data_IF_902819802843
#
_entry.id   IF_902819802843
#
_cell.length_a   1.000
_cell.length_b   1.000
_cell.length_c   1.000
_cell.angle_alpha   90.00
_cell.angle_beta   90.00
_cell.angle_gamma   90.00
#
_symmetry.space_group_name_H-M   'P 1'
#
loop_
_entity.id
_entity.type
_entity.pdbx_description
1 polymer ?
#
# COMPACT_ATOMS: atom_id res chain seq x y z
N UNK A 1 -0.99 -11.63 10.86
CA UNK A 1 -0.94 -10.28 11.02
C UNK A 1 -1.15 -9.50 12.75
N UNK A 2 -1.91 -10.46 13.24
CA UNK A 2 -2.64 -9.63 15.09
C UNK A 2 -1.17 -9.70 15.80
N UNK A 3 -0.23 -9.99 15.55
CA UNK A 3 0.94 -9.91 16.40
C UNK A 3 1.77 -8.07 15.73
N UNK A 4 2.02 -8.53 14.65
CA UNK A 4 2.88 -6.55 14.17
C UNK A 4 1.75 -5.93 14.90
N UNK A 5 0.83 -5.93 14.51
CA UNK A 5 -0.08 -5.16 15.16
C UNK A 5 -0.14 -4.32 16.57
N UNK A 6 -0.06 -5.48 17.51
CA UNK A 6 0.43 -5.26 19.13
C UNK A 6 1.46 -4.81 18.91
N UNK A 7 2.29 -5.06 18.49
CA UNK A 7 4.04 -4.47 18.46
C UNK A 7 4.33 -3.26 18.29
N UNK A 8 3.55 -2.64 16.93
CA UNK A 8 3.29 -1.61 16.68
C UNK A 8 2.70 -0.91 17.82
N UNK A 9 1.62 -1.06 18.62
CA UNK A 9 0.59 -0.19 19.40
C UNK A 9 2.10 0.02 20.72
N UNK A 10 2.43 -1.10 20.97
CA UNK A 10 3.78 -1.04 22.09
C UNK A 10 4.75 0.14 21.80
N UNK A 11 5.55 -0.14 20.30
CA UNK A 11 6.33 0.48 19.93
C UNK A 11 5.86 2.11 20.14
N UNK A 12 4.22 2.13 19.48
CA UNK A 12 3.74 4.06 19.62
C UNK A 12 3.52 4.28 21.07
N UNK A 13 3.41 3.49 22.42
CA UNK A 13 2.95 3.73 23.39
C UNK A 13 4.54 3.70 23.96
N UNK A 14 5.47 3.18 24.27
CA UNK A 14 6.74 3.28 24.18
C UNK A 14 7.49 5.05 23.71
N UNK A 15 7.29 5.25 22.69
CA UNK A 15 7.25 6.23 21.99
C UNK A 15 6.73 7.62 22.80
N UNK A 16 5.65 7.67 23.21
CA UNK A 16 4.38 8.61 24.46
C UNK A 16 5.44 8.87 25.61
N UNK A 17 6.22 7.98 26.11
CA UNK A 17 6.81 8.12 27.40
C UNK A 17 8.26 8.38 27.78
N UNK A 18 9.00 9.06 26.57
CA UNK A 18 10.23 10.08 26.43
C UNK A 18 9.70 11.64 26.87
N UNK A 19 9.93 11.52 27.86
CA UNK A 19 10.34 13.16 28.19
C UNK A 19 11.11 13.50 27.90
N UNK A 20 11.01 14.03 26.48
CA UNK A 20 12.12 14.59 25.65
C UNK A 20 12.13 16.10 25.95
N UNK A 21 12.54 16.85 27.27
CA UNK A 21 13.95 18.27 27.12
C UNK A 21 14.61 18.11 26.15
N UNK A 22 14.57 18.00 24.63
CA UNK A 22 15.40 18.73 23.61
C UNK A 22 15.29 19.72 23.08
N UNK A 23 15.94 20.22 21.95
CA UNK A 23 15.95 21.43 21.71
C UNK A 23 14.46 21.64 20.86
N UNK A 24 13.67 22.39 21.69
CA UNK A 24 12.30 22.56 21.01
C UNK A 24 12.41 22.34 18.94
N UNK A 25 12.93 23.03 18.70
CA UNK A 25 12.95 22.50 17.10
C UNK A 25 13.02 20.93 16.45
N UNK A 26 14.21 20.35 17.21
CA UNK A 26 14.12 18.94 16.79
C UNK A 26 12.81 17.94 17.24
N UNK A 27 12.52 18.44 18.71
CA UNK A 27 10.93 17.53 18.47
C UNK A 27 9.62 18.53 17.67
N UNK A 28 9.93 18.97 17.61
CA UNK A 28 8.96 19.52 16.07
C UNK A 28 8.78 18.71 14.84
N UNK A 29 10.12 18.67 14.62
CA UNK A 29 10.70 18.01 13.07
C UNK A 29 9.80 16.52 13.47
N UNK A 30 10.17 15.49 14.58
CA UNK A 30 9.94 14.44 14.78
C UNK A 30 8.58 14.45 15.18
N UNK A 31 7.40 15.42 15.54
CA UNK A 31 6.50 15.72 15.19
C UNK A 31 5.44 15.22 14.05
N UNK A 32 5.92 16.12 13.23
CA UNK A 32 5.79 16.10 11.64
C UNK A 32 6.14 14.87 10.95
N UNK A 33 6.91 13.99 11.15
CA UNK A 33 7.69 13.05 10.59
C UNK A 33 6.78 11.92 11.03
N UNK A 34 5.72 11.74 12.45
CA UNK A 34 5.21 11.00 13.12
C UNK A 34 3.78 11.26 12.32
N UNK A 35 3.59 12.70 11.82
CA UNK A 35 1.72 12.91 11.73
C UNK A 35 2.58 14.02 10.66
N UNK A 36 2.37 14.14 9.51
CA UNK A 36 2.40 15.53 8.64
C UNK A 36 1.56 16.17 9.12
N UNK A 37 1.67 17.71 9.36
CA UNK A 37 1.38 19.12 10.09
C UNK A 37 1.51 19.27 11.37
N UNK A 38 1.71 17.86 12.44
CA UNK A 38 1.61 18.08 13.75
C UNK A 38 3.02 19.02 13.98
N UNK A 39 4.20 18.97 13.89
CA UNK A 39 5.26 20.24 14.09
C UNK A 39 4.68 21.16 13.78
N UNK A 40 4.37 21.32 12.30
CA UNK A 40 3.60 22.86 11.84
C UNK A 40 2.96 23.90 13.16
N UNK A 41 1.75 23.07 13.28
CA UNK A 41 0.91 23.62 13.79
C UNK A 41 1.46 24.00 15.31
N UNK A 42 2.48 22.68 15.52
CA UNK A 42 3.09 22.79 17.09
C UNK A 42 3.81 24.48 17.25
N UNK A 43 3.93 24.96 16.34
CA UNK A 43 5.22 25.49 16.05
C UNK A 43 4.35 27.27 15.53
N UNK A 44 2.84 26.98 15.91
CA UNK A 44 1.94 27.86 15.49
C UNK A 44 1.55 28.53 13.99
N UNK A 45 2.55 27.59 13.19
CA UNK A 45 2.46 27.58 11.47
C UNK A 45 0.90 27.25 10.95
N UNK A 46 0.42 27.84 10.20
CA UNK A 46 -1.16 27.44 9.49
C UNK A 46 -0.97 26.19 8.72
N UNK A 47 0.61 26.33 7.56
CA UNK A 47 0.78 25.33 6.64
C UNK A 47 0.53 23.72 7.23
N UNK A 48 0.69 23.35 8.81
CA UNK A 48 0.53 21.94 8.94
C UNK A 48 -1.14 21.65 9.09
N UNK A 49 -2.64 22.37 8.92
CA UNK A 49 -3.35 21.91 8.42
C UNK A 49 -3.72 21.38 7.20
N UNK A 50 -3.07 22.15 6.07
CA UNK A 50 -3.00 21.37 4.74
C UNK A 50 -2.47 20.30 4.79
N UNK A 51 -1.69 19.61 5.52
CA UNK A 51 -0.62 18.79 5.77
C UNK A 51 -1.74 17.86 6.37
N UNK A 52 -2.43 18.09 7.86
CA UNK A 52 -3.46 17.11 8.09
C UNK A 52 -4.49 16.86 6.98
N UNK A 53 -4.52 17.91 6.67
CA UNK A 53 -6.02 17.44 5.22
C UNK A 53 -5.44 16.84 4.10
N UNK A 54 -4.44 17.19 3.63
CA UNK A 54 -4.05 16.04 2.75
C UNK A 54 -3.97 14.25 3.01
N UNK A 55 -3.40 14.52 4.58
CA UNK A 55 -3.03 13.07 5.56
C UNK A 55 -4.61 12.31 5.28
N UNK A 56 -5.76 13.31 5.71
CA UNK A 56 -6.91 12.42 5.73
C UNK A 56 -6.87 11.87 4.33
N UNK A 57 -7.22 13.13 3.39
CA UNK A 57 -7.48 12.52 2.03
C UNK A 57 -7.02 11.49 1.13
N UNK A 58 -5.81 11.12 1.78
CA UNK A 58 -4.42 10.30 0.70
C UNK A 58 -4.92 8.97 1.27
N UNK A 59 -4.67 9.12 2.96
CA UNK A 59 -5.62 7.48 3.96
C UNK A 59 -7.17 7.07 2.70
N UNK A 60 -7.62 8.23 2.92
CA UNK A 60 -8.80 7.40 2.51
C UNK A 60 -9.30 7.03 1.35
N UNK A 61 -8.35 7.96 0.38
CA UNK A 61 -8.10 6.98 -1.48
C UNK A 61 -7.35 6.07 -1.09
N UNK A 62 -6.73 6.09 -0.60
CA UNK A 62 -5.89 4.31 -0.39
C UNK A 62 -6.69 3.80 0.43
N UNK A 63 -7.44 3.52 1.40
CA UNK A 63 -8.31 2.81 1.47
C UNK A 63 -8.82 2.14 0.37
N UNK A 64 -10.18 3.72 -0.41
CA UNK A 64 -11.14 3.32 -0.57
C UNK A 64 -10.68 2.68 -2.05
N UNK A 65 -9.68 2.59 -2.77
CA UNK A 65 -9.05 1.99 -3.82
C UNK A 65 -8.64 0.44 -3.56
N UNK A 66 -8.52 -0.31 -2.03
CA UNK A 66 -7.63 -1.01 -1.77
C UNK A 66 -9.27 -1.72 -1.69
N UNK A 67 -10.31 -1.09 -1.01
CA UNK A 67 -11.34 -1.60 -0.69
C UNK A 67 -12.01 -2.61 -1.98
N UNK A 68 -11.99 -1.38 -3.13
CA UNK A 68 -12.52 -1.59 -4.41
C UNK A 68 -11.95 -2.65 -4.88
N UNK A 69 -10.85 -3.11 -5.01
CA UNK A 69 -9.83 -4.12 -5.57
C UNK A 69 -10.48 -5.26 -5.19
N UNK A 70 -10.44 -5.25 -3.54
CA UNK A 70 -10.72 -6.56 -3.09
C UNK A 70 -12.54 -6.80 -3.62
N UNK A 71 -13.38 -6.25 -3.75
CA UNK A 71 -14.85 -6.03 -3.87
C UNK A 71 -14.64 -6.77 -5.54
N UNK A 72 -13.72 -6.01 -6.68
CA UNK A 72 -13.51 -6.42 -7.70
C UNK A 72 -12.52 -8.06 -7.84
N UNK A 73 -11.96 -8.68 -6.92
CA UNK A 73 -11.33 -9.36 -7.28
C UNK A 73 -12.20 -10.34 -6.45
N UNK A 74 -13.45 -10.58 -5.94
CA UNK A 74 -14.17 -11.62 -5.40
C UNK A 74 -15.65 -11.01 -6.09
N UNK A 75 -16.11 -10.15 -6.94
CA UNK A 75 -16.87 -10.54 -7.96
C UNK A 75 -16.31 -11.04 -9.15
N UNK A 76 -14.99 -11.41 -9.10
CA UNK A 76 -14.39 -11.91 -10.45
C UNK A 76 -14.31 -13.24 -10.36
N UNK A 77 -14.64 -13.89 -8.65
CA UNK A 77 -14.31 -15.17 -8.11
C UNK A 77 -15.91 -15.52 -8.32
N UNK A 78 -16.83 -14.68 -7.74
CA UNK A 78 -18.33 -15.01 -8.38
C UNK A 78 -18.89 -14.91 -9.42
N UNK A 79 -18.43 -14.45 -10.70
CA UNK A 79 -18.62 -14.33 -11.53
C UNK A 79 -18.03 -15.90 -12.38
N UNK A 80 -16.72 -16.19 -12.10
CA UNK A 80 -16.44 -17.46 -12.41
C UNK A 80 -17.58 -19.08 -12.29
N UNK A 81 -17.72 -18.39 -10.70
CA UNK A 81 -18.69 -19.85 -10.26
C UNK A 81 -19.72 -19.73 -10.84
N UNK A 82 -20.28 -18.93 -11.62
CA UNK A 82 -21.61 -18.39 -12.16
C UNK A 82 -21.69 -18.73 -13.99
N UNK A 83 -20.52 -18.51 -14.37
CA UNK A 83 -20.62 -18.59 -15.73
C UNK A 83 -19.30 -19.24 -16.27
N UNK A 84 -18.29 -20.10 -15.43
CA UNK A 84 -17.13 -21.43 -15.68
C UNK A 84 -17.71 -22.49 -15.35
N UNK A 85 -18.68 -22.46 -14.08
CA UNK A 85 -18.90 -23.94 -13.34
C UNK A 85 -17.74 -24.25 -12.12
N UNK A 86 -17.07 -23.22 -11.90
CA UNK A 86 -16.09 -23.58 -10.56
C UNK A 86 -16.55 -24.16 -9.15
N UNK A 87 -16.26 -24.63 -8.59
CA UNK A 87 -16.56 -25.26 -7.68
C UNK A 87 -16.46 -24.51 -6.35
N UNK A 88 -17.65 -23.38 -6.51
CA UNK A 88 -17.25 -22.36 -4.68
C UNK A 88 -16.61 -23.02 -3.80
N UNK A 89 -16.33 -24.86 -3.32
CA UNK A 89 -16.08 -25.32 -2.24
C UNK A 89 -14.54 -25.80 -2.98
N UNK A 90 -14.07 -25.20 -3.77
CA UNK A 90 -12.64 -25.75 -4.22
C UNK A 90 -11.62 -25.45 -3.65
N UNK A 91 -10.58 -25.63 -3.33
CA UNK A 91 -9.51 -24.92 -3.01
C UNK A 91 -8.45 -25.08 -3.75
N UNK A 92 -8.50 -23.47 -4.16
CA UNK A 92 -7.47 -23.35 -5.64
C UNK A 92 -6.30 -22.61 -5.12
N UNK A 93 -5.11 -22.66 -6.45
CA UNK A 93 -3.53 -22.10 -5.64
C UNK A 93 -4.35 -20.61 -7.06
N UNK A 94 -3.65 -19.66 -6.33
CA UNK A 94 -3.11 -18.31 -7.67
C UNK A 94 -2.94 -18.59 -8.61
N UNK A 95 -2.73 -19.76 -9.39
CA UNK A 95 -2.05 -20.28 -10.71
C UNK A 95 -3.35 -20.57 -11.13
N UNK A 96 -4.15 -21.28 -10.39
CA UNK A 96 -5.84 -21.59 -11.47
C UNK A 96 -6.10 -20.61 -11.93
N UNK A 97 -6.21 -19.63 -10.52
CA UNK A 97 -7.02 -18.07 -11.47
C UNK A 97 -6.50 -17.80 -12.51
N UNK A 98 -5.04 -17.68 -13.05
CA UNK A 98 -4.36 -17.40 -14.04
C UNK A 98 -4.54 -17.92 -15.10
N UNK A 99 -4.71 -19.29 -15.02
CA UNK A 99 -5.04 -20.27 -15.83
C UNK A 99 -6.50 -20.07 -16.85
N UNK A 100 -7.23 -20.21 -15.34
CA UNK A 100 -8.86 -19.71 -15.77
C UNK A 100 -8.76 -18.61 -16.89
N UNK A 101 -7.94 -17.97 -16.12
CA UNK A 101 -8.65 -16.57 -16.91
C UNK A 101 -7.81 -16.30 -18.86
N UNK A 102 -6.67 -17.71 -18.62
CA UNK A 102 -5.91 -17.46 -20.04
C UNK A 102 -6.36 -18.43 -20.62
N UNK A 103 -7.23 -19.66 -20.44
CA UNK A 103 -7.91 -20.90 -21.26
C UNK A 103 -9.57 -20.83 -21.28
N UNK A 104 -9.75 -21.47 -21.92
CA UNK A 104 -11.56 -21.57 -22.12
C UNK A 104 -12.20 -22.52 -21.20
N UNK A 105 -11.30 -23.75 -20.90
CA UNK A 105 -11.20 -24.73 -20.04
C UNK A 105 -10.36 -25.24 -19.56
N UNK A 106 -10.82 -26.21 -18.43
CA UNK A 106 -9.52 -27.06 -17.86
C UNK A 106 -9.13 -28.23 -18.98
N UNK A 107 -9.44 -28.67 -19.58
CA UNK A 107 -9.68 -30.15 -20.54
C UNK A 107 -8.90 -30.02 -21.73
N UNK A 108 -8.75 -30.85 -22.37
CA UNK A 108 -8.50 -31.45 -23.46
C UNK A 108 -8.76 -30.97 -24.68
N UNK A 109 -9.50 -30.60 -24.82
CA UNK A 109 -10.56 -29.48 -26.21
C UNK A 109 -9.19 -28.52 -26.80
N UNK A 110 -9.66 -28.05 -27.83
CA UNK A 110 -9.20 -26.29 -28.60
C UNK A 110 -9.47 -25.45 -27.52
N UNK A 111 -8.30 -24.77 -27.19
CA UNK A 111 -9.02 -23.71 -26.11
C UNK A 111 -8.61 -24.53 -24.61
N UNK A 112 -8.14 -25.35 -24.31
CA UNK A 112 -8.14 -26.06 -22.78
C UNK A 112 -6.55 -25.94 -22.06
N UNK A 113 -6.76 -26.02 -20.97
CA UNK A 113 -5.17 -25.84 -20.39
C UNK A 113 -4.75 -26.92 -20.49
N UNK A 114 -5.05 -28.13 -20.17
CA UNK A 114 -4.84 -29.76 -20.44
C UNK A 114 -4.38 -29.85 -21.50
N UNK A 115 -4.82 -29.41 -22.60
CA UNK A 115 -4.54 -29.59 -24.11
C UNK A 115 -3.51 -28.87 -24.46
N UNK A 116 -3.11 -27.81 -23.92
CA UNK A 116 -1.46 -27.10 -24.10
C UNK A 116 -0.51 -27.69 -22.98
N UNK A 117 -0.85 -28.17 -22.07
CA UNK A 117 0.09 -29.01 -21.46
C UNK A 117 0.90 -30.02 -22.21
N UNK A 118 -0.31 -30.75 -23.02
CA UNK A 118 0.46 -32.06 -23.61
C UNK A 118 0.99 -31.40 -25.30
N UNK A 119 0.65 -30.33 -25.44
CA UNK A 119 1.42 -29.54 -26.94
C UNK A 119 2.74 -29.44 -26.32
N UNK A 120 3.05 -28.80 -24.45
CA UNK A 120 3.95 -28.90 -24.35
C UNK A 120 5.28 -29.85 -23.89
N UNK A 121 4.44 -30.85 -23.66
CA UNK A 121 5.00 -32.07 -23.04
C UNK A 121 5.36 -32.22 -24.37
N UNK A 122 5.23 -31.99 -25.24
CA UNK A 122 6.15 -32.55 -27.45
C UNK A 122 7.27 -32.50 -26.84
N UNK A 123 7.39 -31.39 -26.68
CA UNK A 123 9.05 -30.81 -26.72
C UNK A 123 9.93 -31.68 -25.87
N UNK A 124 9.56 -32.60 -24.87
CA UNK A 124 10.31 -34.10 -24.19
C UNK A 124 11.05 -35.06 -25.24
N UNK A 125 12.10 -35.05 -25.83
CA UNK A 125 12.38 -36.30 -26.23
C UNK A 125 12.09 -37.79 -25.56
N UNK A 126 12.42 -37.98 -24.44
CA UNK A 126 12.19 -39.33 -23.58
C UNK A 126 10.46 -39.18 -22.92
N UNK A 127 10.51 -40.57 -23.03
CA UNK A 127 8.83 -40.54 -22.97
C UNK A 127 8.64 -40.49 -21.73
N UNK A 128 9.58 -40.94 -20.66
CA UNK A 128 9.42 -40.97 -19.35
C UNK A 128 9.07 -39.48 -18.66
N UNK A 129 10.32 -38.82 -19.01
CA UNK A 129 10.18 -37.34 -18.68
C UNK A 129 8.75 -36.44 -18.96
N UNK A 130 8.40 -36.93 -20.19
CA UNK A 130 7.45 -36.15 -20.95
C UNK A 130 6.06 -36.89 -19.84
N UNK A 131 5.74 -37.78 -19.86
CA UNK A 131 4.73 -38.53 -18.62
C UNK A 131 5.26 -38.02 -17.56
N UNK A 132 5.95 -37.95 -16.73
CA UNK A 132 6.17 -36.67 -15.57
C UNK A 132 5.78 -35.56 -15.66
N UNK A 133 6.18 -34.64 -16.76
CA UNK A 133 5.41 -33.41 -16.70
C UNK A 133 4.32 -33.50 -17.33
N UNK A 134 3.63 -34.01 -17.82
CA UNK A 134 2.08 -33.99 -17.88
C UNK A 134 1.77 -34.30 -16.33
N UNK A 135 1.58 -35.72 -15.63
CA UNK A 135 1.26 -35.85 -14.36
C UNK A 135 1.25 -34.85 -13.35
N UNK A 136 1.92 -33.94 -13.51
CA UNK A 136 2.72 -32.94 -12.53
C UNK A 136 1.74 -31.42 -13.12
N UNK A 137 1.35 -31.27 -14.30
CA UNK A 137 1.25 -29.68 -14.84
C UNK A 137 -0.37 -30.34 -14.90
N UNK A 138 -1.11 -31.31 -15.19
CA UNK A 138 -2.63 -31.61 -15.68
C UNK A 138 -3.06 -30.99 -14.58
N UNK A 139 -4.67 -30.55 -14.88
CA UNK A 139 -5.36 -30.12 -13.92
C UNK A 139 -6.45 -31.60 -13.95
N UNK A 140 -6.87 -31.84 -12.96
CA UNK A 140 -8.59 -33.06 -12.65
C UNK A 140 -9.44 -32.49 -12.53
N UNK A 141 -10.33 -33.09 -12.85
CA UNK A 141 -11.65 -32.85 -11.75
C UNK A 141 -12.19 -32.16 -10.92
N UNK A 142 -10.79 -32.33 -10.27
CA UNK A 142 -11.18 -31.35 -9.08
C UNK A 142 -11.46 -29.48 -9.14
N UNK A 143 -10.47 -29.60 -10.40
CA UNK A 143 -10.09 -28.33 -10.99
C UNK A 143 -10.88 -27.76 -12.42
N UNK A 144 -12.28 -28.42 -11.61
CA UNK A 144 -12.86 -28.24 -13.50
C UNK A 144 -13.32 -26.31 -13.34
N UNK A 145 -12.95 -25.90 -14.61
CA UNK A 145 -13.59 -24.95 -15.34
C UNK A 145 -14.03 -25.16 -16.56
N UNK A 146 -14.94 -24.34 -17.36
CA UNK A 146 -15.25 -24.38 -18.67
C UNK A 146 -16.02 -23.49 -18.74
N UNK A 147 -15.47 -22.01 -19.39
CA UNK A 147 -16.33 -20.98 -19.82
C UNK A 147 -17.73 -21.45 -20.69
N UNK A 148 -19.29 -20.50 -20.31
CA UNK A 148 -20.23 -20.51 -21.11
C UNK A 148 -19.58 -19.57 -22.99
N UNK A 149 -18.94 -18.75 -22.90
CA UNK A 149 -18.25 -18.68 -23.85
C UNK A 149 -17.09 -17.16 -23.76
N UNK A 150 -16.76 -17.17 -24.91
CA UNK A 150 -15.64 -15.72 -24.85
C UNK A 150 -15.69 -14.45 -24.32
N UNK A 151 -17.05 -14.22 -24.54
CA UNK A 151 -17.49 -12.77 -24.34
C UNK A 151 -17.55 -12.99 -22.50
N UNK A 152 -17.84 -14.10 -22.20
CA UNK A 152 -17.99 -14.32 -20.84
C UNK A 152 -16.63 -14.29 -19.82
N UNK A 153 -15.55 -15.00 -20.08
CA UNK A 153 -14.21 -14.89 -20.17
C UNK A 153 -13.48 -13.54 -20.13
N UNK A 154 -14.43 -13.06 -21.72
CA UNK A 154 -13.65 -11.67 -21.64
C UNK A 154 -14.46 -10.30 -20.20
N UNK A 155 -15.28 -10.73 -19.77
CA UNK A 155 -15.85 -9.82 -18.50
C UNK A 155 -15.19 -10.34 -17.48
N UNK A 156 -14.79 -11.45 -17.65
CA UNK A 156 -14.24 -12.28 -16.27
C UNK A 156 -12.81 -11.33 -15.97
N UNK A 157 -11.69 -11.12 -17.26
CA UNK A 157 -10.82 -10.67 -17.54
C UNK A 157 -10.98 -9.00 -17.50
N UNK A 158 -12.09 -8.36 -17.15
CA UNK A 158 -12.24 -7.18 -17.15
C UNK A 158 -12.23 -6.76 -15.08
N UNK A 159 -12.68 -8.02 -15.11
CA UNK A 159 -12.97 -7.87 -13.50
C UNK A 159 -11.79 -7.88 -12.41
N UNK A 160 -11.02 -8.72 -13.18
CA UNK A 160 -9.91 -8.38 -12.67
C UNK A 160 -8.94 -7.56 -12.75
N UNK A 161 -9.06 -7.35 -14.50
CA UNK A 161 -8.02 -6.19 -14.82
C UNK A 161 -8.51 -4.75 -13.62
N UNK A 162 -9.77 -4.35 -13.45
CA UNK A 162 -10.26 -3.56 -12.51
C UNK A 162 -9.50 -3.48 -11.20
N UNK A 163 -9.74 -4.72 -10.27
CA UNK A 163 -9.08 -4.98 -9.87
C UNK A 163 -7.39 -4.83 -9.33
N UNK A 164 -6.40 -5.16 -10.36
CA UNK A 164 -5.32 -4.75 -10.52
C UNK A 164 -5.00 -3.13 -10.80
N UNK A 165 -5.75 -2.67 -11.76
CA UNK A 165 -6.11 -1.28 -11.22
C UNK A 165 -6.11 -0.50 -10.42
N UNK A 166 -7.02 -0.87 -9.66
CA UNK A 166 -7.77 -0.30 -8.22
C UNK A 166 -6.62 -0.38 -7.00
N UNK A 167 -5.47 -1.56 -7.38
CA UNK A 167 -4.60 -1.86 -6.36
C UNK A 167 -3.30 -0.94 -6.70
N UNK A 168 -3.02 -0.86 -7.76
CA UNK A 168 -2.11 0.06 -8.49
C UNK A 168 -2.51 1.54 -7.83
N UNK A 169 -3.76 2.04 -7.83
CA UNK A 169 -3.71 3.07 -7.66
C UNK A 169 -3.88 3.27 -5.94
N UNK A 170 -4.09 2.41 -4.92
CA UNK A 170 -3.26 1.93 -3.78
C UNK A 170 -2.77 2.43 -3.55
N UNK A 171 -1.33 1.56 -3.99
CA UNK A 171 -0.19 1.75 -4.15
C UNK A 171 0.56 3.20 -4.44
N UNK A 172 0.19 3.84 -5.57
CA UNK A 172 -0.04 4.81 -5.76
C UNK A 172 0.01 5.70 -4.75
N UNK A 173 -1.38 5.69 -3.92
CA UNK A 173 -1.79 6.69 -2.88
C UNK A 173 -0.40 6.59 -2.04
N UNK A 174 -0.04 4.99 -1.48
CA UNK A 174 0.81 4.98 -0.56
C UNK A 174 2.27 5.44 -0.74
N UNK A 175 2.52 5.28 -1.79
CA UNK A 175 4.08 6.79 -1.97
C UNK A 175 3.55 7.74 -1.64
N UNK A 176 2.22 8.65 -2.15
CA UNK A 176 2.39 9.74 -1.74
C UNK A 176 1.79 9.98 -0.06
N UNK A 177 1.43 9.43 0.77
CA UNK A 177 1.41 9.59 1.78
C UNK A 177 3.23 9.89 2.34
N UNK A 178 4.17 8.75 1.69
CA UNK A 178 5.73 8.84 2.13
C UNK A 178 5.71 10.39 1.81
N UNK A 179 5.50 10.51 0.73
CA UNK A 179 6.08 11.52 -0.06
C UNK A 179 5.44 13.05 1.15
N UNK A 180 4.34 13.02 1.59
CA UNK A 180 3.38 13.81 2.36
C UNK A 180 4.22 13.93 3.50
N UNK A 181 4.80 12.72 3.79
CA UNK A 181 5.28 12.76 5.29
C UNK A 181 6.79 13.72 4.91
N UNK A 182 7.99 13.21 4.00
CA UNK A 182 9.11 13.90 3.59
C UNK A 182 9.00 15.38 3.49
N UNK A 183 7.50 15.97 2.89
CA UNK A 183 7.92 17.37 2.39
C UNK A 183 7.11 17.83 4.04
N UNK A 184 6.41 17.65 4.88
CA UNK A 184 5.64 18.15 5.92
C UNK A 184 7.14 18.12 7.56
N UNK A 185 7.92 17.66 6.88
CA UNK A 185 9.52 17.07 7.72
C UNK A 185 9.81 18.20 6.94
N UNK A 186 10.11 18.42 6.12
CA UNK A 186 11.46 19.72 5.64
C UNK A 186 10.86 20.78 5.76
N UNK A 187 9.41 20.93 5.72
CA UNK A 187 8.96 22.23 6.09
C UNK A 187 8.84 22.54 7.68
N UNK A 188 8.64 21.69 9.08
CA UNK A 188 8.62 21.55 9.63
C UNK A 188 10.43 22.06 9.90
N UNK A 189 11.57 21.76 9.33
CA UNK A 189 12.64 21.67 9.24
C UNK A 189 12.91 23.09 9.21
N UNK A 190 12.27 24.05 8.31
CA UNK A 190 12.44 25.26 7.82
C UNK A 190 11.71 26.09 8.42
N UNK A 191 10.72 25.90 9.12
CA UNK A 191 9.71 26.82 9.51
C UNK A 191 10.74 27.00 11.67
N UNK A 192 10.93 25.76 11.81
CA UNK A 192 12.10 25.55 12.77
C UNK A 192 13.34 26.58 13.12
N UNK A 193 14.05 26.42 11.76
CA UNK A 193 15.27 27.29 11.34
C UNK A 193 14.67 28.97 11.62
N UNK A 194 13.61 28.86 11.39
CA UNK A 194 13.77 30.27 11.08
C UNK A 194 12.70 30.75 12.53
N UNK A 195 12.31 30.50 13.29
CA UNK A 195 11.91 30.65 14.65
C UNK A 195 13.24 30.23 15.84
N UNK A 196 14.63 30.28 15.24
CA UNK A 196 15.50 29.85 16.28
C UNK A 196 15.99 31.57 16.90
N UNK A 197 14.66 31.77 18.34
CA UNK A 197 14.90 33.30 18.65
C UNK A 197 16.37 33.75 18.96
N UNK A 198 16.29 35.50 18.05
CA UNK A 198 17.32 36.23 18.70
C UNK A 198 16.77 36.48 19.49
N UNK A 199 17.03 36.40 20.85
CA UNK A 199 16.46 37.15 22.55
C UNK A 199 17.20 38.12 22.56
N UNK A 200 16.49 39.13 22.21
CA UNK A 200 17.04 40.71 22.29
C UNK A 200 16.42 41.37 23.29
N UNK A 201 17.56 41.52 24.27
CA UNK A 201 17.06 41.85 25.57
C UNK A 201 17.22 43.43 25.76
N UNK A 202 16.82 44.18 26.14
CA UNK A 202 17.53 45.69 26.56
C UNK A 202 17.35 45.88 27.72
N UNK A 203 18.61 45.70 28.83
CA UNK A 203 18.71 46.15 29.73
C UNK A 203 19.38 47.30 30.24
N UNK A 204 19.03 48.07 31.95
CA UNK A 204 19.53 49.37 32.06
C UNK A 204 20.54 49.24 32.62
N UNK A 205 21.87 49.37 32.83
CA UNK A 205 22.60 49.26 33.85
C UNK A 205 22.70 49.86 35.01
N UNK A 206 23.70 50.14 35.80
CA UNK A 206 23.46 50.94 37.00
C UNK A 206 23.37 52.28 36.63
N UNK A 207 23.86 52.57 36.28
CA UNK A 207 24.49 53.85 35.67
C UNK A 207 23.43 54.61 34.99
N UNK A 208 22.15 54.05 34.34
CA UNK A 208 21.15 54.49 33.61
C UNK A 208 21.44 54.07 32.16
N UNK A 209 22.17 53.54 31.44
CA UNK A 209 22.76 53.11 30.70
C UNK A 209 22.08 52.27 29.67
N UNK A 210 21.26 52.18 28.54
CA UNK A 210 20.82 51.55 28.16
C UNK A 210 21.68 50.69 27.22
N UNK A 211 21.56 48.97 27.48
CA UNK A 211 22.86 48.03 27.13
C UNK A 211 21.54 47.17 26.14
N UNK A 212 21.79 47.20 24.86
CA UNK A 212 21.27 46.04 24.33
C UNK A 212 22.23 44.79 23.81
N UNK A 213 21.43 43.53 24.22
CA UNK A 213 22.20 41.91 24.71
C UNK A 213 21.77 41.28 23.60
N UNK A 214 22.43 41.03 22.58
CA UNK A 214 22.00 39.65 21.55
C UNK A 214 21.96 38.70 22.46
N UNK A 215 21.69 37.56 22.79
CA UNK A 215 22.25 36.37 23.54
C UNK A 215 21.19 36.04 21.70
N UNK A 216 22.10 35.04 21.14
CA UNK A 216 21.87 33.76 20.24
C UNK A 216 22.06 32.40 20.77
N UNK A 217 20.99 31.91 20.75
CA UNK A 217 21.48 30.13 21.41
C UNK A 217 21.45 29.29 20.17
N UNK A 218 22.64 28.57 19.69
CA UNK A 218 22.58 27.63 18.77
C UNK A 218 21.75 26.32 19.98
#
# INVERSE_FOLDING_TARGET
>A
MKLISKLLIITLLLLFTTNLTAQHSKINVLKSAILPGWGEISMGNNTGYAFIASEILLWSAQLYFAQESDLKISAAHDYAYRYADVDPQGNYSQDFWIDLKNYDSYGFETGGYNANIILQAESFEDPEERQQFIDEHIYSESHFWKWESDERQHDYKILQKRSLEFDDYAKVFSGAIVANHIISVINSLRISALQTEVDVKVKVNKQLNPLLTFNYRF
#
